data_IF_856854490159
#
_entry.id   IF_856854490159
#
_cell.length_a   1.000
_cell.length_b   1.000
_cell.length_c   1.000
_cell.angle_alpha   90.00
_cell.angle_beta   90.00
_cell.angle_gamma   90.00
#
_symmetry.space_group_name_H-M   'P 1'
#
loop_
_entity.id
_entity.type
_entity.pdbx_description
1 polymer ?
#
# COMPACT_ATOMS: atom_id res chain seq x y z
N UNK A 1 2.14 8.14 10.79
CA UNK A 1 4.08 8.78 10.82
C UNK A 1 3.85 7.04 11.50
N UNK A 2 5.74 7.07 11.19
CA UNK A 2 6.10 5.82 11.45
C UNK A 2 6.28 5.49 13.02
N UNK A 3 6.02 4.29 13.67
CA UNK A 3 5.70 4.36 14.67
C UNK A 3 7.08 4.17 15.67
N UNK A 4 7.48 4.63 16.69
CA UNK A 4 9.20 4.50 17.21
C UNK A 4 9.48 3.09 17.62
N UNK A 5 8.12 2.08 17.45
CA UNK A 5 9.10 0.70 17.91
C UNK A 5 9.19 0.01 17.06
N UNK A 6 8.96 0.29 15.72
CA UNK A 6 9.11 0.05 14.64
C UNK A 6 10.52 -0.64 13.96
N UNK A 7 10.59 -1.91 12.95
CA UNK A 7 11.54 -2.44 13.31
C UNK A 7 11.91 -2.22 11.59
N UNK A 8 12.78 -1.01 11.45
CA UNK A 8 13.19 -0.39 10.04
C UNK A 8 14.05 -1.95 8.97
N UNK A 9 14.58 -2.84 9.98
CA UNK A 9 15.23 -3.44 9.05
C UNK A 9 14.12 -4.67 8.71
N UNK A 10 13.13 -4.93 8.69
CA UNK A 10 11.96 -5.70 8.59
C UNK A 10 11.35 -4.98 7.67
N UNK A 11 10.65 -5.40 6.72
CA UNK A 11 9.79 -4.91 5.63
C UNK A 11 8.35 -4.99 6.21
N UNK A 12 7.63 -3.65 5.87
CA UNK A 12 6.14 -3.29 5.91
C UNK A 12 5.38 -4.11 5.52
N UNK A 13 3.94 -4.08 5.37
CA UNK A 13 3.07 -4.93 4.56
C UNK A 13 1.76 -3.88 4.88
N UNK A 14 1.76 -3.52 3.23
CA UNK A 14 -0.01 -2.06 3.40
C UNK A 14 -0.80 -3.54 2.87
N UNK A 15 -2.06 -3.51 3.63
CA UNK A 15 -3.09 -4.27 3.73
C UNK A 15 -4.27 -3.15 2.85
N UNK A 16 -5.13 -3.77 1.82
CA UNK A 16 -5.76 -3.12 1.35
C UNK A 16 -7.12 -4.01 1.08
N UNK A 17 -8.46 -3.90 1.74
CA UNK A 17 -9.76 -3.92 1.33
C UNK A 17 -10.41 -3.29 0.62
N UNK A 18 -10.70 -4.03 -0.53
CA UNK A 18 -11.33 -3.41 -1.80
C UNK A 18 -12.94 -4.29 -1.99
N UNK A 19 -13.29 -4.00 -3.01
CA UNK A 19 -14.67 -4.74 -3.77
C UNK A 19 -14.64 -3.99 -4.70
N UNK A 20 -15.00 -4.88 -5.89
CA UNK A 20 -14.67 -4.60 -7.26
C UNK A 20 -16.63 -4.48 -7.34
N UNK A 21 -16.97 -3.42 -8.36
CA UNK A 21 -18.32 -3.62 -9.31
C UNK A 21 -18.13 -4.18 -10.65
N UNK A 22 -18.59 -5.28 -11.46
CA UNK A 22 -18.44 -5.01 -13.16
C UNK A 22 -17.42 -6.77 -13.05
N UNK A 23 -17.99 -7.60 -13.83
CA UNK A 23 -17.04 -8.83 -13.79
C UNK A 23 -16.35 -8.72 -14.75
N UNK A 24 -15.57 -7.77 -15.40
CA UNK A 24 -15.00 -7.96 -16.66
C UNK A 24 -14.05 -8.60 -16.61
N UNK A 25 -13.55 -9.56 -17.26
CA UNK A 25 -12.24 -10.31 -16.97
C UNK A 25 -11.22 -9.71 -17.20
N UNK A 26 -11.13 -8.94 -18.13
CA UNK A 26 -9.47 -7.66 -18.72
C UNK A 26 -9.70 -6.69 -17.52
N UNK A 27 -10.71 -6.50 -16.28
CA UNK A 27 -10.36 -5.78 -15.39
C UNK A 27 -9.88 -6.21 -13.97
N UNK A 28 -8.36 -6.66 -14.12
CA UNK A 28 -8.34 -7.21 -13.06
C UNK A 28 -7.14 -6.44 -12.21
N UNK A 29 -8.04 -5.46 -11.53
CA UNK A 29 -7.66 -4.05 -10.95
C UNK A 29 -6.54 -4.33 -10.18
N UNK A 30 -5.88 -3.67 -9.95
CA UNK A 30 -4.80 -3.78 -8.91
C UNK A 30 -4.47 -2.11 -8.35
N UNK A 31 -3.81 -1.97 -7.25
CA UNK A 31 -3.39 -0.28 -7.01
C UNK A 31 -2.08 0.00 -7.00
N UNK A 32 -1.62 0.86 -8.07
CA UNK A 32 -0.47 1.44 -7.88
C UNK A 32 -0.64 2.30 -6.38
N UNK A 33 0.57 1.99 -5.78
CA UNK A 33 1.01 3.02 -4.51
C UNK A 33 1.85 3.50 -4.46
N UNK A 34 1.73 4.87 -4.18
CA UNK A 34 3.39 6.03 -3.92
C UNK A 34 3.25 5.94 -2.32
N UNK A 35 4.65 5.75 -2.20
CA UNK A 35 5.11 5.43 -0.74
C UNK A 35 6.14 6.62 -0.51
N UNK A 36 6.11 7.21 0.25
CA UNK A 36 7.33 8.39 0.75
C UNK A 36 7.54 8.92 1.62
N UNK A 37 9.04 8.81 2.50
CA UNK A 37 9.32 9.41 3.45
C UNK A 37 9.38 10.70 3.44
N UNK A 38 8.93 10.99 4.94
CA UNK A 38 8.80 12.93 5.18
C UNK A 38 9.65 13.08 6.90
N UNK A 39 10.66 12.93 6.45
CA UNK A 39 11.75 13.34 7.50
C UNK A 39 11.68 14.80 8.13
N UNK A 40 11.97 14.79 9.28
CA UNK A 40 12.64 16.44 10.00
C UNK A 40 13.88 17.04 9.22
N UNK A 41 13.38 18.05 8.15
CA UNK A 41 14.22 19.04 7.35
C UNK A 41 14.61 18.60 6.33
N UNK A 42 14.35 17.70 6.07
CA UNK A 42 14.12 17.52 4.25
C UNK A 42 12.86 17.90 4.04
N UNK A 43 13.11 18.29 2.24
CA UNK A 43 12.03 18.59 1.47
C UNK A 43 10.35 17.34 1.61
N UNK A 44 9.31 17.95 1.17
CA UNK A 44 8.13 16.79 1.29
C UNK A 44 8.42 15.94 0.19
N UNK A 45 8.67 16.66 -0.90
CA UNK A 45 9.02 15.64 -1.98
C UNK A 45 9.85 15.45 -2.64
N UNK A 46 11.22 15.29 -1.87
CA UNK A 46 12.67 15.28 -1.72
C UNK A 46 13.20 13.66 -1.76
N UNK A 47 11.88 12.35 -1.77
CA UNK A 47 11.96 11.36 -1.79
C UNK A 47 11.22 10.75 -3.20
N UNK A 48 12.17 9.63 -3.87
CA UNK A 48 11.55 8.51 -4.72
C UNK A 48 10.54 7.98 -4.06
N UNK A 49 9.71 7.21 -4.98
CA UNK A 49 8.93 6.43 -4.42
C UNK A 49 8.87 5.01 -4.14
N UNK A 50 8.97 4.61 -2.99
CA UNK A 50 9.36 2.95 -2.73
C UNK A 50 8.27 1.96 -2.77
N UNK A 51 7.17 2.62 -3.22
CA UNK A 51 5.75 2.13 -3.49
C UNK A 51 5.79 0.64 -4.44
N UNK A 52 4.68 0.81 -5.10
CA UNK A 52 4.62 -0.25 -6.54
C UNK A 52 3.03 -0.57 -6.25
N UNK A 53 2.75 -1.30 -7.49
CA UNK A 53 1.94 -2.15 -7.79
C UNK A 53 1.50 -3.24 -6.84
N UNK A 54 0.33 -3.24 -6.30
CA UNK A 54 -0.41 -4.43 -5.18
C UNK A 54 -0.67 -5.41 -6.47
N UNK A 55 -1.12 -6.95 -5.39
CA UNK A 55 -1.43 -8.31 -6.14
C UNK A 55 -2.90 -7.70 -7.34
N UNK A 56 -3.44 -8.29 -8.01
CA UNK A 56 -4.50 -8.19 -8.76
C UNK A 56 -5.41 -8.72 -7.88
N UNK A 57 -6.91 -7.51 -8.04
CA UNK A 57 -7.71 -8.03 -7.85
C UNK A 57 -8.66 -9.15 -8.67
N UNK A 58 -9.57 -10.21 -8.73
CA UNK A 58 -9.88 -10.95 -9.41
C UNK A 58 -11.22 -9.92 -10.31
N UNK A 59 -10.59 -10.01 -11.38
CA UNK A 59 -11.60 -9.48 -12.50
C UNK A 59 -12.45 -10.24 -12.94
N UNK A 60 -12.93 -11.26 -12.81
CA UNK A 60 -14.46 -11.89 -12.96
C UNK A 60 -15.05 -12.26 -11.79
N UNK A 61 -14.56 -11.76 -10.60
CA UNK A 61 -15.67 -11.79 -9.52
C UNK A 61 -17.11 -11.11 -10.02
N UNK A 62 -18.09 -12.14 -10.07
CA UNK A 62 -19.34 -11.65 -10.41
C UNK A 62 -20.29 -11.45 -9.18
N UNK A 63 -20.02 -11.91 -8.19
CA UNK A 63 -19.78 -11.11 -6.83
C UNK A 63 -18.74 -9.99 -6.02
N UNK A 64 -20.08 -8.88 -5.65
CA UNK A 64 -19.11 -7.66 -5.14
C UNK A 64 -18.42 -8.25 -3.28
N UNK A 65 -17.72 -9.07 -3.59
CA UNK A 65 -17.03 -9.88 -2.40
C UNK A 65 -15.94 -8.76 -2.27
N UNK A 66 -15.70 -8.14 -0.67
CA UNK A 66 -14.41 -7.93 -0.38
C UNK A 66 -13.21 -8.95 -0.52
N UNK A 67 -12.13 -8.22 -1.19
CA UNK A 67 -11.11 -8.39 -1.80
C UNK A 67 -9.90 -8.20 -0.59
N UNK A 68 -8.41 -8.89 -0.32
CA UNK A 68 -7.55 -8.64 0.44
C UNK A 68 -6.52 -8.36 -0.37
N UNK A 69 -5.91 -7.57 -1.13
CA UNK A 69 -4.70 -7.26 -1.74
C UNK A 69 -3.47 -6.45 -0.89
N UNK A 70 -2.10 -6.74 -0.68
CA UNK A 70 -1.39 -6.98 -0.64
C UNK A 70 -0.15 -5.68 -1.20
N UNK A 71 0.49 -4.70 -0.44
CA UNK A 71 1.87 -4.27 -1.09
C UNK A 71 3.17 -4.42 0.15
N UNK A 72 3.98 -5.48 -0.22
CA UNK A 72 5.30 -5.41 0.65
C UNK A 72 5.79 -3.79 -0.02
N UNK A 73 6.32 -3.49 1.34
CA UNK A 73 7.05 -1.72 1.43
C UNK A 73 8.26 -2.56 1.96
N UNK A 74 9.38 -2.34 0.74
CA UNK A 74 11.13 -2.60 1.26
C UNK A 74 11.29 -2.14 2.43
N UNK A 75 12.24 -2.91 3.12
CA UNK A 75 13.15 -2.75 4.40
C UNK A 75 13.99 -1.61 4.42
N UNK A 76 14.56 -1.23 2.52
CA UNK A 76 15.98 -0.57 2.34
C UNK A 76 15.23 0.96 2.60
N UNK A 77 14.03 0.98 2.79
CA UNK A 77 13.59 2.51 2.00
C UNK A 77 12.78 2.98 3.33
N UNK A 78 12.70 2.15 4.61
CA UNK A 78 12.07 2.52 5.53
C UNK A 78 12.78 3.41 6.28
N UNK A 79 12.20 5.22 6.26
CA UNK A 79 12.69 6.17 7.02
C UNK A 79 12.45 5.68 8.74
N UNK A 80 13.30 5.63 9.92
CA UNK A 80 13.09 5.50 11.32
C UNK A 80 12.20 6.59 11.56
N UNK A 81 11.89 6.90 12.88
CA UNK A 81 11.29 7.32 13.86
C UNK A 81 11.94 8.50 14.33
N UNK A 82 12.14 10.08 14.18
CA UNK A 82 10.72 10.56 13.66
C UNK A 82 10.58 10.57 12.53
N UNK A 83 9.67 9.76 11.39
CA UNK A 83 9.23 10.21 10.04
C UNK A 83 7.74 9.93 10.16
N UNK A 84 7.41 10.19 9.20
CA UNK A 84 5.69 10.33 8.55
C UNK A 84 6.09 9.46 6.94
N UNK A 85 4.98 8.95 6.86
CA UNK A 85 4.81 7.91 5.35
C UNK A 85 3.54 8.50 4.79
N UNK A 86 3.87 9.12 3.40
CA UNK A 86 2.99 9.37 2.86
C UNK A 86 2.26 8.44 1.89
N UNK A 87 1.09 8.02 1.56
CA UNK A 87 0.64 7.29 1.01
C UNK A 87 -0.18 7.55 -0.03
N UNK A 88 0.34 7.55 -1.34
CA UNK A 88 -1.02 7.79 -2.59
C UNK A 88 -1.50 5.96 -2.93
N UNK A 89 -2.72 5.80 -2.95
CA UNK A 89 -2.93 4.45 -3.64
C UNK A 89 -4.29 5.23 -4.71
N UNK A 90 -3.72 4.53 -6.02
CA UNK A 90 -4.80 5.01 -7.01
C UNK A 90 -5.28 3.52 -7.60
N UNK A 91 -6.13 3.14 -8.09
CA UNK A 91 -6.37 2.44 -9.02
C UNK A 91 -5.38 2.68 -10.23
N UNK A 92 -4.63 1.52 -10.76
CA UNK A 92 -3.68 1.19 -11.70
C UNK A 92 -4.57 1.88 -13.15
N UNK A 93 -3.48 2.54 -13.90
CA UNK A 93 -4.11 2.87 -15.11
C UNK A 93 -4.48 1.87 -15.90
N UNK A 94 -5.37 1.69 -16.66
CA UNK A 94 -5.82 0.47 -17.67
C UNK A 94 -6.55 -0.66 -17.08
N UNK A 95 -6.59 -0.39 -15.48
CA UNK A 95 -6.88 -2.32 -14.69
C UNK A 95 -8.40 -1.86 -14.36
N UNK A 96 -8.79 -0.62 -14.05
CA UNK A 96 -10.37 -0.77 -13.73
C UNK A 96 -11.34 -0.44 -15.26
N UNK A 97 -11.26 -0.18 -16.11
CA UNK A 97 -12.19 0.14 -17.31
C UNK A 97 -13.01 0.80 -17.18
N UNK A 98 -14.25 -0.12 -17.21
CA UNK A 98 -15.68 0.95 -16.61
C UNK A 98 -16.20 0.26 -15.65
N UNK A 99 -15.37 -0.08 -14.76
CA UNK A 99 -15.67 -1.10 -13.65
C UNK A 99 -15.65 -0.04 -12.55
N UNK A 100 -16.39 -0.22 -11.26
CA UNK A 100 -16.05 0.51 -10.18
C UNK A 100 -15.17 -0.29 -8.89
N UNK A 101 -14.38 0.23 -8.07
CA UNK A 101 -13.77 -0.21 -7.03
C UNK A 101 -14.07 0.88 -5.65
N UNK A 102 -14.24 0.01 -4.78
CA UNK A 102 -14.73 0.62 -3.53
C UNK A 102 -13.65 0.02 -2.74
N UNK A 103 -12.81 1.07 -2.14
CA UNK A 103 -12.08 1.41 -1.03
C UNK A 103 -12.60 0.71 0.77
N UNK A 104 -12.20 0.04 1.14
CA UNK A 104 -13.33 -0.54 2.55
C UNK A 104 -12.68 0.11 3.64
N UNK A 105 -11.22 -0.45 3.70
CA UNK A 105 -9.78 -0.16 4.70
C UNK A 105 -8.32 -0.34 4.56
N UNK A 106 -7.37 0.53 4.98
CA UNK A 106 -6.42 0.01 4.74
C UNK A 106 -5.55 0.50 5.72
N UNK A 107 -4.68 -0.30 6.05
CA UNK A 107 -3.75 -0.59 7.34
C UNK A 107 -2.03 -1.01 7.29
N UNK A 108 -1.11 -0.52 8.03
CA UNK A 108 -0.01 -1.26 7.71
C UNK A 108 0.38 -2.05 8.46
N UNK A 109 1.04 -3.59 8.02
CA UNK A 109 1.55 -4.07 9.19
C UNK A 109 3.25 -3.99 9.48
N UNK A 110 3.24 -3.87 10.88
CA UNK A 110 4.82 -3.88 10.74
C UNK A 110 5.71 -4.56 11.84
N UNK A 111 6.78 -5.54 11.85
CA UNK A 111 7.52 -5.39 13.29
C UNK A 111 7.87 -5.19 14.35
N UNK A 112 7.72 -5.41 15.39
CA UNK A 112 7.90 -4.24 16.43
C UNK A 112 9.62 -5.03 16.63
N UNK A 113 10.32 -3.49 16.71
CA UNK A 113 11.77 -4.04 17.26
C UNK A 113 12.23 -4.65 18.24
N UNK A 114 12.72 -5.72 18.48
CA UNK A 114 13.37 -6.39 19.83
C UNK A 114 13.81 -5.41 20.62
N UNK A 115 13.40 -4.96 21.84
CA UNK A 115 14.86 -4.60 22.66
C UNK A 115 15.87 -5.48 23.06
N UNK A 116 17.30 -5.52 22.76
CA UNK A 116 18.49 -5.94 22.89
C UNK A 116 18.49 -5.17 24.61
N UNK A 117 19.14 -6.07 25.42
CA UNK A 117 19.60 -5.78 26.47
C UNK A 117 20.73 -4.71 27.05
#
# INVERSE_FOLDING_TARGET
MVPPDADIAADMVLHILAAKTGATIGDATTFTIGAYNNTVGDAYDADSTFGGATDAMVGDATAKDVQHVTRTLALADLAAYPAAMELTIKPTNGTLGTDDVILLACWIEYQKKILTA
#
